data_IF_462802237445
#
_entry.id   IF_462802237445
#
_cell.length_a   1.000
_cell.length_b   1.000
_cell.length_c   1.000
_cell.angle_alpha   90.00
_cell.angle_beta   90.00
_cell.angle_gamma   90.00
#
_symmetry.space_group_name_H-M   'P 1'
#
loop_
_entity.id
_entity.type
_entity.pdbx_description
1 polymer ?
#
# COMPACT_ATOMS: atom_id res chain seq x y z
N UNK A 1 40.68 -53.21 -8.09
CA UNK A 1 39.81 -51.54 -8.58
C UNK A 1 40.77 -50.76 -9.40
N UNK A 2 40.69 -50.76 -10.38
CA UNK A 2 41.93 -49.91 -11.06
C UNK A 2 41.93 -48.18 -10.50
N UNK A 3 42.80 -47.57 -10.58
CA UNK A 3 42.97 -45.95 -10.29
C UNK A 3 42.24 -45.23 -11.48
N UNK A 4 42.31 -45.72 -12.31
CA UNK A 4 41.70 -44.87 -13.81
C UNK A 4 40.24 -45.01 -13.47
N UNK A 5 39.32 -45.70 -12.92
CA UNK A 5 38.29 -46.20 -13.02
C UNK A 5 38.25 -44.97 -11.92
N UNK A 6 38.55 -45.01 -10.64
CA UNK A 6 38.67 -43.80 -9.60
C UNK A 6 38.62 -42.60 -10.09
N UNK A 7 39.61 -42.59 -10.69
CA UNK A 7 39.75 -41.02 -11.32
C UNK A 7 38.88 -40.46 -12.22
N UNK A 8 38.25 -41.64 -12.94
CA UNK A 8 37.28 -41.08 -13.62
C UNK A 8 36.07 -40.41 -13.55
N UNK A 9 35.70 -41.18 -12.28
CA UNK A 9 34.34 -41.06 -11.34
C UNK A 9 34.30 -39.90 -10.54
N UNK A 10 35.98 -39.35 -10.11
CA UNK A 10 36.07 -38.35 -9.35
C UNK A 10 35.85 -37.22 -10.22
N UNK A 11 36.51 -36.91 -11.61
CA UNK A 11 36.59 -35.89 -12.91
C UNK A 11 34.91 -36.35 -12.92
N UNK A 12 33.87 -37.05 -13.20
CA UNK A 12 32.61 -36.96 -13.61
C UNK A 12 31.92 -36.16 -12.46
N UNK A 13 32.26 -36.64 -11.37
CA UNK A 13 31.55 -35.98 -10.22
C UNK A 13 32.15 -34.73 -9.81
N UNK A 14 33.00 -33.89 -10.52
CA UNK A 14 33.69 -32.56 -10.21
C UNK A 14 32.69 -31.70 -11.12
N UNK A 15 32.61 -32.28 -12.44
CA UNK A 15 32.24 -31.78 -13.68
C UNK A 15 29.92 -31.27 -13.27
N UNK A 16 29.76 -32.57 -12.82
CA UNK A 16 28.26 -32.57 -12.45
C UNK A 16 28.18 -31.24 -11.16
N UNK A 17 28.99 -31.29 -10.25
CA UNK A 17 29.09 -30.59 -8.92
C UNK A 17 29.14 -29.04 -9.88
N UNK A 18 30.44 -29.23 -10.64
CA UNK A 18 30.68 -27.35 -10.71
C UNK A 18 29.37 -27.47 -11.96
N UNK A 19 28.77 -28.39 -12.81
CA UNK A 19 27.34 -27.29 -13.59
C UNK A 19 26.06 -27.07 -12.52
N UNK A 20 25.77 -28.07 -11.44
CA UNK A 20 24.90 -27.96 -10.64
C UNK A 20 25.14 -26.44 -9.85
N UNK A 21 26.45 -26.26 -9.65
CA UNK A 21 26.93 -25.11 -8.86
C UNK A 21 26.68 -24.03 -9.72
N UNK A 22 26.93 -23.74 -10.81
CA UNK A 22 26.62 -22.97 -12.21
C UNK A 22 24.70 -21.83 -12.25
N UNK A 23 24.04 -23.59 -11.90
CA UNK A 23 23.03 -23.40 -12.75
C UNK A 23 21.89 -22.69 -11.22
N UNK A 24 22.25 -23.10 -10.15
CA UNK A 24 22.14 -22.66 -8.75
C UNK A 24 22.32 -21.21 -8.32
N UNK A 25 23.96 -20.70 -8.92
CA UNK A 25 24.57 -19.23 -9.09
C UNK A 25 23.61 -18.48 -9.80
N UNK A 26 22.77 -19.19 -10.95
CA UNK A 26 22.58 -18.44 -12.06
C UNK A 26 20.68 -18.23 -11.22
N UNK A 27 20.22 -19.20 -10.95
CA UNK A 27 19.03 -19.43 -10.03
C UNK A 27 19.32 -17.97 -9.14
N UNK A 28 20.13 -18.17 -8.25
CA UNK A 28 20.28 -17.67 -6.82
C UNK A 28 19.95 -15.92 -7.56
N UNK A 29 20.95 -15.52 -8.47
CA UNK A 29 21.23 -14.41 -8.75
C UNK A 29 19.61 -13.57 -9.40
N UNK A 30 19.36 -14.75 -10.44
CA UNK A 30 17.75 -13.96 -10.21
C UNK A 30 16.75 -14.15 -9.88
N UNK A 31 16.67 -14.98 -8.53
CA UNK A 31 16.06 -14.52 -7.58
C UNK A 31 16.35 -13.57 -6.53
N UNK A 32 17.58 -13.19 -6.43
CA UNK A 32 17.59 -11.88 -5.67
C UNK A 32 17.30 -10.63 -6.39
N UNK A 33 17.57 -10.55 -8.18
CA UNK A 33 16.82 -9.14 -8.65
C UNK A 33 15.49 -9.05 -8.66
N UNK A 34 15.09 -10.19 -8.19
CA UNK A 34 13.42 -10.42 -8.60
C UNK A 34 13.37 -9.96 -7.34
N UNK A 35 13.72 -10.25 -5.77
CA UNK A 35 13.31 -9.99 -4.62
C UNK A 35 13.88 -8.52 -4.53
N UNK A 36 14.92 -7.94 -5.11
CA UNK A 36 15.27 -6.84 -5.00
C UNK A 36 13.86 -5.65 -5.90
N UNK A 37 13.63 -6.06 -6.84
CA UNK A 37 12.68 -5.50 -7.41
C UNK A 37 11.37 -5.25 -6.54
N UNK A 38 11.03 -6.61 -6.27
CA UNK A 38 10.18 -6.51 -5.42
C UNK A 38 9.90 -5.70 -4.01
N UNK A 39 11.29 -5.73 -3.53
CA UNK A 39 11.54 -4.59 -2.44
C UNK A 39 11.55 -2.86 -2.55
N UNK A 40 11.97 -2.69 -3.63
CA UNK A 40 12.02 -1.51 -4.51
C UNK A 40 10.67 -0.97 -4.63
N UNK A 41 9.47 -2.10 -5.03
CA UNK A 41 8.65 -1.50 -5.34
C UNK A 41 7.42 -1.23 -4.27
N UNK A 42 7.94 -2.11 -3.31
CA UNK A 42 7.16 -1.67 -1.98
C UNK A 42 7.55 -0.85 -1.13
N UNK A 43 9.15 -0.19 -1.07
CA UNK A 43 9.28 1.17 -1.03
C UNK A 43 9.18 2.14 -1.60
N UNK A 44 8.41 1.83 -2.45
CA UNK A 44 7.78 3.57 -3.47
C UNK A 44 6.32 3.17 -3.38
N UNK A 45 6.20 2.32 -2.97
CA UNK A 45 4.44 2.08 -2.44
C UNK A 45 4.29 3.05 -1.03
N UNK A 46 5.00 2.25 -0.16
CA UNK A 46 5.24 2.78 1.26
C UNK A 46 5.36 4.74 1.62
N UNK A 47 6.24 5.22 -0.11
CA UNK A 47 6.91 6.39 0.49
C UNK A 47 5.46 7.07 -0.34
N UNK A 48 4.65 6.80 -1.60
CA UNK A 48 3.28 7.55 -2.26
C UNK A 48 2.19 7.32 -1.07
N UNK A 49 2.22 6.05 -0.26
CA UNK A 49 1.36 6.28 0.81
C UNK A 49 1.45 7.06 1.69
N UNK A 50 2.93 7.75 1.88
CA UNK A 50 2.94 8.66 2.78
C UNK A 50 2.75 10.23 2.69
N UNK A 51 3.32 10.63 1.43
CA UNK A 51 3.06 11.46 0.53
C UNK A 51 1.36 11.56 0.48
N UNK A 52 0.61 10.28 0.42
CA UNK A 52 -0.72 10.84 0.53
C UNK A 52 -1.67 11.31 2.04
N UNK A 53 -0.88 10.88 2.90
CA UNK A 53 -1.62 10.98 4.41
C UNK A 53 -0.89 12.46 4.06
N UNK A 54 0.44 13.47 3.84
CA UNK A 54 0.81 14.84 4.03
C UNK A 54 -0.63 15.60 3.12
N UNK A 55 -0.69 14.91 2.09
CA UNK A 55 -1.55 15.90 0.88
C UNK A 55 -3.08 15.60 1.33
N UNK A 56 -3.44 14.52 2.07
CA UNK A 56 -4.55 14.61 2.38
C UNK A 56 -4.81 15.52 3.87
N UNK A 57 -4.23 15.48 4.75
CA UNK A 57 -3.92 16.70 5.45
C UNK A 57 -3.50 18.45 5.10
N UNK A 58 -2.89 18.66 4.06
CA UNK A 58 -2.94 19.76 3.94
C UNK A 58 -4.09 20.44 3.01
N UNK A 59 -4.87 19.49 2.13
CA UNK A 59 -6.39 19.21 1.72
C UNK A 59 -6.97 19.63 2.93
N UNK A 60 -7.65 19.43 3.94
CA UNK A 60 -8.22 19.35 5.12
C UNK A 60 -8.00 20.38 5.58
N UNK A 61 -6.60 21.09 5.97
CA UNK A 61 -5.97 22.27 6.66
C UNK A 61 -7.11 23.32 6.19
N UNK A 62 -6.41 23.17 4.72
CA UNK A 62 -6.85 24.41 2.87
C UNK A 62 -8.49 24.30 3.74
N UNK A 63 -9.06 23.44 3.37
CA UNK A 63 -10.48 23.44 3.62
C UNK A 63 -11.26 23.92 4.48
N UNK A 64 -10.30 23.83 5.88
CA UNK A 64 -10.80 24.31 7.42
C UNK A 64 -10.58 26.09 6.91
N UNK A 65 -9.54 26.56 6.58
CA UNK A 65 -9.54 27.87 6.22
C UNK A 65 -10.18 28.82 5.37
N UNK A 66 -10.83 27.73 4.49
CA UNK A 66 -11.53 28.24 3.92
C UNK A 66 -12.67 28.35 4.32
N UNK A 67 -13.30 27.38 5.10
CA UNK A 67 -14.70 26.96 5.60
C UNK A 67 -15.22 28.42 7.12
N UNK A 68 -13.91 28.39 7.87
CA UNK A 68 -13.67 29.92 8.39
C UNK A 68 -14.06 31.04 7.67
N UNK A 69 -13.69 30.98 6.82
CA UNK A 69 -14.03 32.92 5.79
C UNK A 69 -15.65 32.16 5.26
N UNK A 70 -15.85 30.93 5.11
CA UNK A 70 -17.54 30.81 4.25
C UNK A 70 -18.41 30.41 4.83
N UNK A 71 -18.48 30.21 6.65
CA UNK A 71 -19.09 29.63 7.27
C UNK A 71 -19.73 28.07 7.23
N UNK A 72 -19.17 27.60 6.33
CA UNK A 72 -19.62 26.42 6.35
C UNK A 72 -19.04 25.15 7.26
N UNK A 73 -19.23 23.92 7.24
CA UNK A 73 -18.57 22.62 8.55
C UNK A 73 -17.59 21.67 7.23
N UNK A 74 -16.86 21.89 7.35
CA UNK A 74 -15.70 20.72 6.91
C UNK A 74 -15.99 19.39 7.42
N UNK A 75 -15.79 17.90 6.50
CA UNK A 75 -15.45 16.97 7.79
C UNK A 75 -14.53 16.83 8.25
N UNK A 76 -14.05 15.91 8.75
CA UNK A 76 -13.31 16.13 9.80
C UNK A 76 -11.78 14.83 9.11
N UNK A 77 -10.57 15.16 9.05
CA UNK A 77 -9.24 14.65 8.59
C UNK A 77 -9.81 13.47 7.83
N UNK A 78 -10.27 12.95 8.80
CA UNK A 78 -10.15 11.77 8.45
C UNK A 78 -10.81 11.09 6.96
N UNK A 79 -11.63 11.92 6.65
CA UNK A 79 -12.11 11.60 5.57
C UNK A 79 -11.27 11.99 4.01
N UNK A 80 -10.55 12.99 4.43
CA UNK A 80 -9.63 13.04 3.34
C UNK A 80 -8.35 11.90 3.30
N UNK A 81 -8.11 11.67 4.19
CA UNK A 81 -7.23 10.41 4.60
C UNK A 81 -8.00 9.37 4.00
N UNK A 82 -9.09 8.64 4.19
CA UNK A 82 -10.09 7.81 3.60
C UNK A 82 -9.93 7.60 1.97
N UNK A 83 -10.29 8.84 1.42
CA UNK A 83 -10.32 8.95 0.09
C UNK A 83 -8.55 8.89 -0.46
N UNK A 84 -7.84 9.36 -0.35
CA UNK A 84 -6.39 9.59 -0.39
C UNK A 84 -6.31 7.73 -0.68
N UNK A 85 -6.67 7.15 0.48
CA UNK A 85 -6.19 5.67 0.37
C UNK A 85 -6.82 4.70 -0.33
N UNK A 86 -7.73 4.71 -0.29
CA UNK A 86 -9.05 4.31 -1.73
C UNK A 86 -8.93 4.69 -3.26
N UNK A 87 -8.24 6.20 -3.28
CA UNK A 87 -7.69 6.67 -4.40
C UNK A 87 -5.66 5.78 -4.98
N UNK A 88 -5.24 5.49 -4.04
CA UNK A 88 -4.08 4.58 -4.25
C UNK A 88 -4.22 3.72 -4.31
N UNK A 89 -5.09 2.72 -3.46
CA UNK A 89 -5.51 1.52 -3.60
C UNK A 89 -5.93 1.39 -5.24
N UNK A 90 -6.85 1.99 -5.89
CA UNK A 90 -7.55 1.93 -7.33
C UNK A 90 -6.41 2.31 -8.42
N UNK A 91 -5.59 3.02 -7.80
CA UNK A 91 -4.26 3.32 -8.93
C UNK A 91 -3.40 1.63 -8.77
N UNK A 92 -3.66 1.18 -8.11
CA UNK A 92 -2.39 -0.22 -7.71
C UNK A 92 -2.82 -1.49 -8.62
N UNK A 93 -4.58 -1.54 -8.03
CA UNK A 93 -5.38 -2.33 -9.12
C UNK A 93 -5.62 -1.81 -10.33
N UNK A 94 -5.18 -0.53 -11.09
CA UNK A 94 -5.48 0.18 -12.36
C UNK A 94 -7.03 -0.16 -12.98
N UNK A 95 -7.89 0.41 -11.62
CA UNK A 95 -9.36 0.63 -11.46
C UNK A 95 -9.71 2.59 -11.58
N UNK A 96 -8.56 3.11 -11.90
CA UNK A 96 -8.63 4.48 -11.44
C UNK A 96 -9.21 5.33 -12.61
N UNK A 97 -10.55 4.97 -12.42
CA UNK A 97 -11.63 5.73 -13.37
C UNK A 97 -12.58 6.79 -12.49
N UNK A 98 -12.99 7.70 -13.22
CA UNK A 98 -13.90 8.49 -13.09
C UNK A 98 -15.19 7.93 -12.28
N UNK A 99 -15.77 6.93 -12.65
CA UNK A 99 -16.85 5.83 -11.45
C UNK A 99 -16.42 5.53 -10.56
N UNK A 100 -15.24 4.76 -10.17
CA UNK A 100 -14.40 3.93 -8.77
C UNK A 100 -14.40 5.39 -8.06
N UNK A 101 -14.11 6.40 -8.73
CA UNK A 101 -13.99 8.17 -8.60
C UNK A 101 -15.25 8.30 -7.29
N UNK A 102 -16.52 8.65 -8.30
CA UNK A 102 -17.87 8.65 -7.55
C UNK A 102 -17.95 7.77 -6.35
N UNK A 103 -17.42 6.78 -6.63
CA UNK A 103 -18.27 5.42 -5.76
C UNK A 103 -17.43 5.82 -4.60
N UNK A 104 -16.49 5.89 -4.56
CA UNK A 104 -15.20 6.24 -3.34
C UNK A 104 -16.17 7.91 -2.64
N UNK A 105 -16.24 8.56 -3.52
CA UNK A 105 -16.75 9.78 -2.86
C UNK A 105 -17.96 9.55 -2.20
N UNK A 106 -19.07 8.88 -2.40
CA UNK A 106 -20.23 8.25 -2.14
C UNK A 106 -19.83 7.49 -0.84
N UNK A 107 -19.09 6.74 -1.30
CA UNK A 107 -18.42 5.51 0.32
C UNK A 107 -18.18 6.68 1.58
N UNK A 108 -17.25 7.31 1.17
CA UNK A 108 -16.64 8.14 2.20
C UNK A 108 -17.57 9.19 2.87
N UNK A 109 -18.85 9.61 2.31
CA UNK A 109 -19.99 10.40 2.65
C UNK A 109 -20.94 9.68 3.41
N UNK A 110 -20.95 8.33 2.83
CA UNK A 110 -21.51 7.15 3.91
C UNK A 110 -21.74 6.64 5.19
N UNK A 111 -19.76 6.45 5.14
CA UNK A 111 -18.72 6.13 6.59
C UNK A 111 -18.98 7.47 7.06
N UNK A 112 -19.02 8.40 6.82
CA UNK A 112 -18.74 9.93 8.21
C UNK A 112 -20.41 9.89 8.31
N UNK A 113 -21.60 10.02 7.36
CA UNK A 113 -22.97 9.80 8.07
C UNK A 113 -22.68 8.46 8.75
N UNK A 114 -22.19 7.50 9.11
CA UNK A 114 -22.49 6.18 9.81
C UNK A 114 -21.86 6.96 11.18
N UNK A 115 -20.48 7.42 10.96
CA UNK A 115 -19.92 7.56 12.35
C UNK A 115 -20.43 8.93 13.34
N UNK A 116 -20.95 10.22 12.38
CA UNK A 116 -21.54 10.60 13.00
C UNK A 116 -22.96 10.23 14.09
N UNK A 117 -23.77 9.06 13.15
CA UNK A 117 -25.46 8.88 13.93
C UNK A 117 -24.16 8.35 15.14
N UNK A 118 -23.24 7.51 14.67
CA UNK A 118 -22.62 6.70 16.67
C UNK A 118 -22.21 7.73 17.64
N UNK A 119 -21.54 8.66 17.03
CA UNK A 119 -21.11 9.73 18.06
C UNK A 119 -22.33 10.56 18.63
N UNK A 120 -23.42 10.65 17.92
CA UNK A 120 -24.71 11.35 18.65
C UNK A 120 -24.86 10.09 19.40
N UNK A 121 -25.49 9.45 19.12
CA UNK A 121 -25.82 7.84 19.46
C UNK A 121 -25.07 7.96 21.21
N UNK A 122 -23.88 7.66 21.28
CA UNK A 122 -22.97 7.63 22.06
C UNK A 122 -22.69 9.33 23.22
N UNK A 123 -22.94 10.30 22.43
CA UNK A 123 -23.29 11.87 23.46
C UNK A 123 -24.48 11.50 23.94
N UNK A 124 -25.73 10.90 23.80
CA UNK A 124 -26.84 10.89 24.21
C UNK A 124 -26.78 9.55 25.24
N UNK A 125 -26.30 8.90 25.26
CA UNK A 125 -26.15 7.62 26.27
C UNK A 125 -25.11 8.59 27.21
N UNK A 126 -24.64 9.10 26.85
CA UNK A 126 -23.22 9.76 28.24
C UNK A 126 -23.63 11.41 28.73
N UNK A 127 -24.97 11.86 28.15
CA UNK A 127 -25.09 13.11 28.52
C UNK A 127 -24.78 14.16 28.50
N UNK A 128 -24.10 14.00 26.97
CA UNK A 128 -22.92 14.69 26.53
C UNK A 128 -23.41 15.87 25.65
N UNK A 129 -23.35 16.98 25.22
CA UNK A 129 -23.79 18.04 24.50
C UNK A 129 -23.75 17.96 22.96
N UNK A 130 -25.05 17.91 22.52
CA UNK A 130 -24.97 17.78 20.88
C UNK A 130 -23.94 19.08 19.97
N UNK A 131 -23.46 18.27 19.02
CA UNK A 131 -23.21 20.07 18.55
C UNK A 131 -24.04 20.76 18.00
#
# INVERSE_FOLDING_TARGET
MDIATIASSVVLSACVAGVVSLINGAWQRKSERTIEAERRTAETRAKIREMALTLAMKEWELHQNISKTKGYTVSGPEVYVFRYFRMLNLMEEDKFTIENLRQTQYDSMRAIAAIQAEIERYREQNGLPTP
#
